data_IF_546571129879
#
_entry.id   IF_546571129879
#
_cell.length_a   1.000
_cell.length_b   1.000
_cell.length_c   1.000
_cell.angle_alpha   90.00
_cell.angle_beta   90.00
_cell.angle_gamma   90.00
#
_symmetry.space_group_name_H-M   'P 1'
#
loop_
_entity.id
_entity.type
_entity.pdbx_description
1 polymer ?
#
# COMPACT_ATOMS: atom_id res chain seq x y z
N UNK A 1 27.91 39.40 45.87
CA UNK A 1 27.68 38.15 46.38
C UNK A 1 26.12 37.83 47.02
N UNK A 2 24.99 39.02 47.30
CA UNK A 2 23.95 38.68 47.52
C UNK A 2 23.13 38.80 46.02
N UNK A 3 23.48 39.25 45.13
CA UNK A 3 22.75 39.32 43.92
C UNK A 3 22.28 38.10 43.06
N UNK A 4 24.12 37.37 43.13
CA UNK A 4 23.83 35.88 42.69
C UNK A 4 23.42 34.87 43.32
N UNK A 5 22.85 35.21 44.62
CA UNK A 5 22.49 33.82 45.39
C UNK A 5 20.55 34.23 45.15
N UNK A 6 20.59 35.23 44.50
CA UNK A 6 19.12 35.55 44.28
C UNK A 6 18.31 35.21 42.81
N UNK A 7 19.59 35.13 41.82
CA UNK A 7 19.24 34.91 40.51
C UNK A 7 19.13 33.05 40.41
N UNK A 8 20.27 32.55 41.77
CA UNK A 8 20.47 31.48 41.83
C UNK A 8 18.82 30.73 42.06
N UNK A 9 18.57 31.46 43.17
CA UNK A 9 17.41 30.71 43.86
C UNK A 9 16.26 30.78 42.52
N UNK A 10 16.07 31.66 42.25
CA UNK A 10 14.91 32.10 41.18
C UNK A 10 15.31 30.91 39.87
N UNK A 11 16.09 30.55 39.69
CA UNK A 11 16.17 29.58 38.66
C UNK A 11 15.94 28.55 38.92
N UNK A 12 16.51 28.00 40.38
CA UNK A 12 15.76 26.41 40.85
C UNK A 12 14.46 26.33 41.26
N UNK A 13 13.89 27.81 41.93
CA UNK A 13 12.00 28.24 41.72
C UNK A 13 11.73 27.32 40.15
N UNK A 14 12.49 28.07 38.72
CA UNK A 14 12.11 27.94 37.47
C UNK A 14 11.82 26.22 37.10
N UNK A 15 13.18 25.57 37.44
CA UNK A 15 13.28 24.41 37.12
C UNK A 15 12.11 23.19 37.80
N UNK A 16 11.73 23.55 39.40
CA UNK A 16 10.69 22.79 39.60
C UNK A 16 9.28 22.94 39.32
N UNK A 17 8.78 23.68 38.41
CA UNK A 17 7.72 23.88 38.04
C UNK A 17 7.20 23.22 37.05
N UNK A 18 7.75 22.90 35.97
CA UNK A 18 8.51 22.26 34.62
C UNK A 18 7.84 20.34 35.16
N UNK A 19 7.87 20.32 36.38
CA UNK A 19 7.21 18.86 36.47
C UNK A 19 6.12 18.31 37.29
N UNK A 20 4.96 19.17 37.19
CA UNK A 20 4.32 19.11 37.71
C UNK A 20 3.27 18.84 36.58
N UNK A 21 3.67 17.59 34.96
CA UNK A 21 2.32 17.38 34.66
C UNK A 21 2.26 16.14 35.88
N UNK A 22 0.67 16.67 35.97
CA UNK A 22 0.44 15.48 36.95
C UNK A 22 -0.08 14.29 35.98
N UNK A 23 0.84 13.53 36.14
CA UNK A 23 0.06 11.91 35.45
C UNK A 23 -1.79 11.80 35.82
N UNK A 24 -2.24 12.80 34.94
CA UNK A 24 -3.87 12.57 34.89
C UNK A 24 -4.44 11.41 34.20
N UNK A 25 -4.01 10.67 35.48
CA UNK A 25 -4.69 9.39 34.58
C UNK A 25 -6.87 9.32 34.30
N UNK A 26 -6.92 9.48 33.20
CA UNK A 26 -8.45 9.78 32.46
C UNK A 26 -9.15 8.48 33.76
N UNK A 27 -8.67 7.44 33.84
CA UNK A 27 -9.37 6.33 34.17
C UNK A 27 -10.00 7.25 35.44
N UNK A 28 -9.32 8.16 36.24
CA UNK A 28 -9.77 8.83 37.64
C UNK A 28 -11.16 9.73 37.49
N UNK A 29 -11.24 10.06 36.35
CA UNK A 29 -11.80 11.20 36.03
C UNK A 29 -13.38 10.66 35.41
N UNK A 30 -12.81 9.68 34.78
CA UNK A 30 -14.23 8.84 33.48
C UNK A 30 -14.66 7.58 33.91
N UNK A 31 -13.63 6.91 35.09
CA UNK A 31 -13.62 5.78 35.39
C UNK A 31 -13.72 4.37 34.67
N UNK A 32 -14.66 3.56 34.15
CA UNK A 32 -14.65 2.48 33.68
C UNK A 32 -14.79 2.88 32.03
N UNK A 33 -15.31 4.35 31.98
CA UNK A 33 -15.72 4.23 30.38
C UNK A 33 -14.94 3.84 29.44
N UNK A 34 -14.97 2.87 28.61
CA UNK A 34 -14.71 2.49 27.54
C UNK A 34 -15.40 2.90 26.30
N UNK A 35 -14.74 3.22 25.26
CA UNK A 35 -15.55 3.34 23.49
C UNK A 35 -16.04 2.11 23.36
N UNK A 36 -17.13 1.78 23.23
CA UNK A 36 -18.05 0.72 22.70
C UNK A 36 -17.12 0.53 21.00
N UNK A 37 -17.16 -0.12 20.22
CA UNK A 37 -17.09 0.02 18.93
C UNK A 37 -18.47 -0.40 18.66
N UNK A 38 -19.41 0.38 17.80
CA UNK A 38 -20.58 0.45 17.41
C UNK A 38 -20.51 0.00 15.88
N UNK A 39 -19.75 -0.47 15.72
CA UNK A 39 -19.62 -1.02 14.26
C UNK A 39 -18.98 0.26 13.06
N UNK A 40 -19.34 -0.62 12.11
CA UNK A 40 -18.44 0.42 10.84
C UNK A 40 -19.40 1.59 11.17
N UNK A 41 -18.96 2.96 10.55
CA UNK A 41 -19.80 3.63 10.33
C UNK A 41 -20.50 3.83 8.33
N UNK A 42 -21.59 4.58 8.51
CA UNK A 42 -22.21 4.25 7.25
C UNK A 42 -21.32 4.50 5.73
N UNK A 43 -20.02 5.43 6.02
CA UNK A 43 -19.32 6.08 5.50
C UNK A 43 -18.33 5.67 5.58
N UNK A 44 -17.55 4.51 5.94
CA UNK A 44 -16.04 3.52 6.59
C UNK A 44 -15.64 2.80 5.73
N UNK A 45 -16.52 2.76 4.12
CA UNK A 45 -15.95 1.54 3.42
C UNK A 45 -16.05 1.74 2.13
N UNK A 46 -15.04 2.55 1.45
CA UNK A 46 -14.22 1.84 0.15
C UNK A 46 -13.48 1.14 0.26
N UNK A 47 -13.46 -0.41 -0.29
CA UNK A 47 -13.07 -1.26 -0.31
C UNK A 47 -11.80 -1.31 -1.10
N UNK A 48 -10.90 -1.26 -0.65
CA UNK A 48 -9.48 -0.43 -1.34
C UNK A 48 -8.72 -1.66 -1.57
N UNK A 49 -8.70 -3.09 -1.04
CA UNK A 49 -7.89 -4.25 -1.58
C UNK A 49 -8.75 -5.39 -0.96
N UNK A 50 -9.12 -6.61 -1.85
CA UNK A 50 -9.93 -7.33 -1.61
C UNK A 50 -9.09 -8.95 -1.79
N UNK A 51 -8.69 -9.93 -0.71
CA UNK A 51 -8.40 -11.22 -1.44
C UNK A 51 -8.88 -12.74 -0.98
N UNK A 52 -8.89 -13.13 -1.82
CA UNK A 52 -9.55 -14.51 -1.78
C UNK A 52 -8.67 -15.66 -1.22
N UNK A 53 -8.76 -16.59 -0.63
CA UNK A 53 -7.69 -17.69 -0.13
C UNK A 53 -8.11 -18.52 -1.02
N UNK A 54 -6.87 -19.03 -1.40
CA UNK A 54 -6.51 -19.88 -3.04
C UNK A 54 -7.09 -21.12 -3.26
N UNK A 55 -7.28 -21.95 -2.03
CA UNK A 55 -8.18 -23.23 -2.14
C UNK A 55 -9.85 -22.90 -1.93
N UNK A 56 -9.76 -22.54 -0.36
CA UNK A 56 -11.32 -22.11 -0.13
C UNK A 56 -12.42 -20.45 -0.74
N UNK A 57 -12.89 -20.91 -1.78
CA UNK A 57 -13.61 -19.90 -2.21
C UNK A 57 -14.47 -19.28 -0.92
N UNK A 58 -14.89 -19.29 -0.36
CA UNK A 58 -15.44 -18.87 1.39
C UNK A 58 -14.88 -18.22 2.28
N UNK A 59 -13.65 -18.23 1.84
CA UNK A 59 -12.54 -17.18 3.05
C UNK A 59 -12.33 -15.80 1.39
N UNK A 60 -12.51 -14.99 2.08
CA UNK A 60 -12.31 -13.68 1.58
C UNK A 60 -11.65 -12.98 2.98
N UNK A 61 -11.11 -11.69 2.43
CA UNK A 61 -10.77 -10.98 2.99
C UNK A 61 -10.72 -9.93 2.34
N UNK A 62 -11.50 -8.29 3.19
CA UNK A 62 -11.63 -6.95 2.44
C UNK A 62 -10.96 -5.86 3.27
N UNK A 63 -10.11 -4.75 2.18
CA UNK A 63 -10.05 -4.00 3.35
C UNK A 63 -10.52 -2.60 3.29
N UNK A 64 -10.75 -2.02 3.60
CA UNK A 64 -11.34 -0.68 3.85
C UNK A 64 -10.52 0.41 4.03
N UNK A 65 -10.97 1.52 2.93
CA UNK A 65 -9.65 2.64 3.11
C UNK A 65 -9.68 3.71 4.41
N UNK A 66 -10.69 3.18 5.14
CA UNK A 66 -10.97 3.90 6.89
C UNK A 66 -12.02 2.66 7.45
N UNK A 67 -12.28 1.50 7.48
CA UNK A 67 -13.22 0.39 8.29
C UNK A 67 -12.49 -0.42 8.09
N UNK A 68 -11.10 -0.61 8.71
CA UNK A 68 -9.91 -1.90 8.78
C UNK A 68 -9.96 -3.07 8.14
N UNK A 69 -10.09 -3.94 8.49
CA UNK A 69 -9.96 -5.62 7.74
C UNK A 69 -11.52 -6.66 8.15
N UNK A 70 -11.48 -7.02 6.98
CA UNK A 70 -12.88 -7.36 7.30
C UNK A 70 -12.94 -9.03 6.52
N UNK A 71 -13.18 -10.53 7.49
CA UNK A 71 -13.14 -11.52 6.83
C UNK A 71 -14.51 -11.98 6.88
N UNK A 72 -14.73 -12.61 5.90
CA UNK A 72 -15.96 -13.56 5.13
C UNK A 72 -15.34 -15.01 5.37
N UNK A 73 -16.11 -15.91 6.53
CA UNK A 73 -16.14 -17.71 6.13
C UNK A 73 -17.14 -17.95 5.04
N UNK A 74 -18.08 -17.45 4.36
CA UNK A 74 -19.29 -18.05 3.85
C UNK A 74 -18.92 -17.03 2.63
N UNK A 75 -18.44 -16.88 1.78
CA UNK A 75 -18.35 -16.52 0.64
C UNK A 75 -19.19 -15.19 0.38
N UNK A 76 -19.13 -14.46 1.12
CA UNK A 76 -18.96 -12.34 1.27
C UNK A 76 -20.63 -12.51 1.63
N UNK A 77 -21.36 -13.76 2.43
CA UNK A 77 -22.57 -13.19 3.00
C UNK A 77 -22.82 -12.67 4.18
N UNK A 78 -21.69 -12.97 5.02
CA UNK A 78 -21.32 -12.07 6.53
C UNK A 78 -19.95 -11.50 6.52
N UNK A 79 -19.77 -10.60 6.72
CA UNK A 79 -18.64 -10.06 6.98
C UNK A 79 -18.31 -9.97 8.71
N UNK A 80 -16.67 -10.34 9.15
CA UNK A 80 -16.35 -10.20 10.44
C UNK A 80 -15.24 -8.81 10.45
N UNK A 81 -15.37 -7.68 11.65
CA UNK A 81 -13.95 -6.51 11.34
C UNK A 81 -13.11 -8.16 12.36
N UNK A 82 -11.59 -7.99 12.00
CA UNK A 82 -10.63 -8.81 12.54
C UNK A 82 -9.32 -7.92 12.48
N UNK A 83 -9.36 -6.40 12.40
CA UNK A 83 -8.61 -5.40 12.74
C UNK A 83 -9.25 -4.21 13.14
N UNK A 84 -9.77 -4.31 14.37
CA UNK A 84 -10.17 -3.28 15.07
C UNK A 84 -9.89 -2.12 16.02
N UNK A 85 -8.64 -3.36 16.61
CA UNK A 85 -7.65 -2.53 17.44
C UNK A 85 -6.34 -1.99 16.66
N UNK A 86 -6.31 -1.62 15.46
CA UNK A 86 -5.34 -1.47 14.56
C UNK A 86 -5.18 -0.19 13.95
N UNK A 87 -4.91 0.22 12.90
CA UNK A 87 -4.82 1.43 12.10
C UNK A 87 -5.93 0.87 11.18
N UNK A 88 -6.90 2.13 11.48
CA UNK A 88 -8.37 1.59 10.42
C UNK A 88 -8.35 2.09 9.02
N UNK A 89 -6.84 2.28 8.10
CA UNK A 89 -6.53 3.01 6.65
C UNK A 89 -5.97 1.14 6.07
N UNK A 90 -6.83 1.01 5.31
CA UNK A 90 -5.90 -0.03 4.52
C UNK A 90 -5.62 0.27 3.53
N UNK A 91 -4.24 -0.02 3.02
CA UNK A 91 -3.71 -0.17 1.54
C UNK A 91 -4.00 -1.16 0.74
N UNK A 92 -3.47 -2.38 1.66
CA UNK A 92 -3.24 -3.48 0.77
C UNK A 92 -3.77 -4.75 1.51
N UNK A 93 -3.76 -6.04 1.14
CA UNK A 93 -4.17 -7.05 1.90
C UNK A 93 -3.57 -8.29 1.22
N UNK A 94 -2.48 -9.09 1.78
CA UNK A 94 -1.89 -9.90 0.90
C UNK A 94 -1.68 -11.56 1.50
N UNK A 95 -2.68 -12.24 1.23
CA UNK A 95 -2.17 -13.84 1.90
C UNK A 95 -1.20 -14.84 1.52
N UNK A 96 -0.38 -15.21 2.17
CA UNK A 96 0.51 -16.36 1.85
C UNK A 96 0.05 -17.41 0.92
N UNK A 97 0.28 -17.64 0.13
CA UNK A 97 0.31 -18.08 -0.36
C UNK A 97 0.53 -20.18 -0.08
N UNK A 98 1.37 -19.79 0.71
CA UNK A 98 2.49 -21.21 0.97
C UNK A 98 1.60 -21.73 2.45
N UNK A 99 1.40 -20.71 3.07
CA UNK A 99 0.35 -20.83 4.78
C UNK A 99 -1.05 -20.31 4.99
N UNK A 100 -1.90 -19.96 3.51
CA UNK A 100 -3.06 -19.10 3.12
C UNK A 100 -4.48 -19.81 4.61
N UNK A 101 -4.45 -20.30 5.59
CA UNK A 101 -4.80 -20.62 6.55
C UNK A 101 -4.67 -19.62 7.58
N UNK A 102 -3.27 -19.19 8.30
CA UNK A 102 -2.57 -18.62 9.37
C UNK A 102 -2.04 -17.52 8.50
N UNK A 103 -1.35 -16.97 7.75
CA UNK A 103 -0.01 -16.19 7.19
C UNK A 103 -0.55 -15.19 6.40
N UNK A 104 -1.42 -13.68 7.52
CA UNK A 104 -1.93 -12.64 6.42
C UNK A 104 -1.22 -11.32 6.60
N UNK A 105 -0.82 -10.43 6.13
CA UNK A 105 -0.69 -9.01 5.81
C UNK A 105 -1.34 -8.19 5.13
N UNK A 106 -0.98 -6.91 5.78
CA UNK A 106 -1.95 -5.79 5.95
C UNK A 106 -1.24 -4.68 5.89
N UNK A 107 -1.11 -4.06 4.70
CA UNK A 107 -0.45 -2.52 4.68
C UNK A 107 -1.27 -1.97 4.50
N UNK A 108 -1.24 -0.68 5.61
CA UNK A 108 -1.68 0.65 5.97
C UNK A 108 -2.04 1.67 5.04
N UNK A 109 -2.76 2.45 5.19
CA UNK A 109 -2.89 3.79 4.94
C UNK A 109 -3.16 3.74 3.12
N UNK A 110 -4.22 4.54 3.35
CA UNK A 110 -5.31 4.20 1.87
C UNK A 110 -4.73 4.59 0.34
N UNK A 111 -4.35 4.39 -0.40
CA UNK A 111 -3.54 4.26 -1.50
C UNK A 111 -4.24 4.84 -2.68
N UNK A 112 -5.52 5.56 -2.74
CA UNK A 112 -6.38 6.43 -4.20
C UNK A 112 -6.28 7.66 -3.51
N UNK A 113 -5.57 8.88 -3.70
CA UNK A 113 -5.10 9.79 -3.45
C UNK A 113 -6.41 10.94 -3.72
N UNK A 114 -6.88 11.09 -2.80
CA UNK A 114 -8.25 12.24 -2.33
C UNK A 114 -7.80 13.61 -1.24
N UNK A 115 -8.47 14.38 -0.96
CA UNK A 115 -8.62 15.22 -0.14
C UNK A 115 -8.82 15.01 0.98
N UNK A 116 -9.66 13.95 1.19
CA UNK A 116 -9.48 13.11 2.79
C UNK A 116 -9.24 11.61 2.81
N UNK A 117 -7.44 11.46 2.83
CA UNK A 117 -7.53 10.37 2.90
C UNK A 117 -6.57 10.08 4.23
N UNK A 118 -6.86 8.79 4.76
CA UNK A 118 -6.35 8.46 6.18
C UNK A 118 -5.00 7.89 5.95
N UNK A 119 -4.14 8.17 6.67
CA UNK A 119 -2.30 7.89 7.12
C UNK A 119 -2.60 6.42 7.61
N UNK A 120 -1.57 5.25 6.85
CA UNK A 120 -1.38 4.41 7.63
C UNK A 120 -0.22 4.50 8.91
N UNK A 121 0.28 3.55 9.40
CA UNK A 121 1.24 3.26 10.44
C UNK A 121 2.44 1.40 10.60
N UNK A 122 2.01 1.88 9.26
CA UNK A 122 2.83 0.67 8.79
C UNK A 122 2.43 -0.79 8.29
N UNK A 123 2.85 -2.29 8.44
CA UNK A 123 2.67 -3.15 8.01
C UNK A 123 2.46 -4.30 9.14
N UNK A 124 1.41 -4.63 8.92
CA UNK A 124 1.37 -5.98 9.62
C UNK A 124 1.32 -7.67 9.52
N UNK A 125 1.38 -8.17 10.60
CA UNK A 125 1.42 -9.88 9.71
C UNK A 125 0.84 -10.21 11.11
N UNK A 126 -0.53 -10.82 10.34
CA UNK A 126 -0.59 -12.29 11.24
C UNK A 126 -0.44 -13.53 10.72
N UNK A 127 0.25 -14.68 11.60
CA UNK A 127 0.36 -15.92 11.87
C UNK A 127 -1.24 -16.76 12.52
N UNK A 128 -2.42 -16.80 12.46
CA UNK A 128 -3.65 -16.89 12.89
C UNK A 128 -4.73 -16.37 12.45
N UNK A 129 -4.63 -16.71 10.77
CA UNK A 129 -5.86 -16.34 10.33
C UNK A 129 -6.56 -15.08 10.67
N UNK A 130 -5.85 -14.18 11.14
CA UNK A 130 -6.18 -12.68 11.48
C UNK A 130 -6.84 -12.62 12.69
N UNK A 131 -6.52 -13.62 14.08
CA UNK A 131 -6.71 -13.36 14.91
C UNK A 131 -5.58 -12.61 15.93
N UNK A 132 -4.68 -12.58 15.86
CA UNK A 132 -3.75 -11.80 16.50
C UNK A 132 -2.71 -11.17 15.00
N UNK A 133 -2.51 -9.80 15.18
CA UNK A 133 -1.72 -9.10 14.53
C UNK A 133 -0.70 -8.56 14.96
N UNK A 134 0.77 -8.59 14.40
CA UNK A 134 2.23 -8.28 14.80
C UNK A 134 2.91 -6.63 13.78
N UNK A 135 3.27 -5.84 14.46
CA UNK A 135 3.73 -4.67 13.07
C UNK A 135 5.17 -5.47 12.80
N UNK A 136 5.43 -5.35 11.24
CA UNK A 136 6.66 -6.01 11.17
C UNK A 136 7.44 -4.79 10.48
N UNK A 137 7.05 -3.48 10.42
CA UNK A 137 7.83 -2.33 10.39
C UNK A 137 6.73 -1.62 9.06
N UNK A 138 7.78 -0.65 8.80
CA UNK A 138 7.07 0.54 7.46
C UNK A 138 6.48 1.71 8.43
N UNK A 139 6.54 2.25 9.79
CA UNK A 139 5.86 3.03 10.42
C UNK A 139 5.82 4.13 10.15
N UNK A 140 6.93 4.96 9.26
CA UNK A 140 6.91 6.44 8.75
C UNK A 140 6.74 5.93 6.93
N UNK A 141 5.92 4.86 6.56
CA UNK A 141 5.66 4.54 4.90
C UNK A 141 4.37 5.27 4.68
N UNK A 142 3.73 6.04 5.60
CA UNK A 142 2.15 6.21 5.13
C UNK A 142 1.15 5.50 4.49
N UNK A 143 1.79 5.07 3.33
CA UNK A 143 0.81 4.44 2.55
C UNK A 143 1.55 3.20 1.81
N UNK A 144 1.31 1.62 2.08
CA UNK A 144 1.45 0.65 1.29
C UNK A 144 0.43 0.59 0.49
N UNK A 145 0.72 0.35 -1.02
CA UNK A 145 -0.42 0.46 -2.02
C UNK A 145 0.21 -1.34 -2.72
N UNK A 146 0.61 -2.17 -2.11
CA UNK A 146 0.66 -3.75 -2.81
C UNK A 146 1.75 -4.32 -2.03
N UNK A 147 1.25 -5.68 -1.55
CA UNK A 147 2.33 -6.70 -1.00
C UNK A 147 2.28 -7.92 -2.01
N UNK A 148 3.05 -8.49 -1.99
CA UNK A 148 3.42 -10.10 -3.05
C UNK A 148 4.30 -10.90 -2.18
N UNK A 149 3.73 -12.34 -1.83
CA UNK A 149 4.73 -13.30 -1.07
C UNK A 149 5.13 -13.65 -2.10
N UNK A 150 6.31 -14.74 -2.30
CA UNK A 150 6.73 -15.44 -3.17
C UNK A 150 5.81 -16.68 -3.27
N UNK A 151 5.48 -16.93 -4.19
CA UNK A 151 4.88 -18.05 -3.85
C UNK A 151 5.48 -19.24 -3.64
N UNK A 152 6.47 -19.35 -3.90
CA UNK A 152 7.67 -20.57 -3.58
C UNK A 152 8.53 -20.64 -2.32
N UNK A 153 8.41 -19.15 -1.46
CA UNK A 153 9.03 -19.09 0.06
C UNK A 153 8.25 -18.01 0.42
N UNK A 154 7.86 -18.25 1.35
CA UNK A 154 6.78 -17.67 2.55
C UNK A 154 7.97 -16.13 3.27
N UNK A 155 9.23 -16.40 3.41
CA UNK A 155 9.91 -15.20 3.66
C UNK A 155 10.15 -14.21 2.66
N UNK A 156 10.41 -14.70 1.40
CA UNK A 156 10.39 -13.59 0.62
C UNK A 156 8.84 -12.96 0.36
N UNK A 157 9.25 -11.26 0.76
CA UNK A 157 7.86 -10.47 0.26
C UNK A 157 8.65 -9.32 -0.61
N UNK A 158 7.75 -9.13 -1.01
CA UNK A 158 7.89 -7.13 -1.74
C UNK A 158 6.82 -6.77 -1.37
N UNK A 159 6.84 -5.42 -0.76
CA UNK A 159 6.40 -4.21 -0.63
C UNK A 159 6.48 -2.83 -1.33
N UNK A 160 5.68 -2.70 -1.74
CA UNK A 160 5.40 -1.40 -2.33
C UNK A 160 4.87 -0.31 -1.54
N UNK A 161 5.92 0.77 -1.45
CA UNK A 161 5.31 2.10 -0.56
C UNK A 161 4.97 3.08 -1.55
N UNK A 162 3.75 3.75 -1.26
CA UNK A 162 3.66 4.71 -1.98
C UNK A 162 3.86 6.00 -1.13
N UNK A 163 4.01 6.11 -0.13
CA UNK A 163 4.30 7.35 0.74
C UNK A 163 3.78 8.14 1.01
N UNK A 164 4.03 9.57 1.04
CA UNK A 164 3.09 10.48 2.01
C UNK A 164 2.33 11.50 0.55
N UNK A 165 1.32 11.68 0.70
CA UNK A 165 0.82 11.96 -0.07
C UNK A 165 1.19 13.78 -0.26
N UNK A 166 1.16 14.68 0.98
CA UNK A 166 1.38 15.86 1.15
C UNK A 166 3.13 16.44 1.22
N UNK A 167 3.54 15.58 1.16
CA UNK A 167 4.98 15.71 0.69
C UNK A 167 6.40 14.73 0.75
N UNK A 168 7.07 15.26 0.22
CA UNK A 168 8.51 14.27 0.06
C UNK A 168 8.63 12.99 0.77
N UNK A 169 8.91 11.75 0.25
CA UNK A 169 9.29 11.02 1.31
C UNK A 169 10.53 10.43 0.84
N UNK A 170 11.29 9.93 1.85
CA UNK A 170 12.55 8.98 1.59
C UNK A 170 11.68 7.18 1.68
N UNK A 171 10.38 7.20 1.81
CA UNK A 171 10.29 5.74 2.49
C UNK A 171 9.15 5.18 1.31
N UNK A 172 9.57 5.97 0.25
CA UNK A 172 8.79 5.33 -0.85
C UNK A 172 9.58 4.18 -1.92
N UNK A 173 9.18 3.52 -2.14
CA UNK A 173 9.90 2.62 -3.36
C UNK A 173 9.32 1.15 -3.04
N UNK A 174 10.45 0.58 -3.74
CA UNK A 174 10.01 -1.06 -2.93
C UNK A 174 10.94 -1.49 -2.48
N UNK A 175 10.19 -2.37 -1.68
CA UNK A 175 11.19 -2.97 -0.77
C UNK A 175 11.16 -4.48 -0.55
N UNK A 176 11.91 -5.72 -0.12
CA UNK A 176 11.83 -6.81 -0.10
C UNK A 176 12.66 -7.05 1.15
N UNK A 177 12.25 -8.33 1.54
CA UNK A 177 12.47 -9.23 2.42
C UNK A 177 13.09 -10.70 2.53
N UNK A 178 13.98 -10.74 3.13
CA UNK A 178 14.42 -12.68 2.63
C UNK A 178 14.36 -13.58 3.76
N UNK A 179 13.78 -12.92 4.64
CA UNK A 179 13.66 -13.63 6.00
C UNK A 179 12.63 -13.13 7.32
N UNK A 180 11.77 -13.29 6.46
CA UNK A 180 10.14 -12.92 6.67
C UNK A 180 9.62 -11.53 7.40
N UNK A 181 10.08 -10.97 7.09
CA UNK A 181 9.46 -9.35 7.52
C UNK A 181 10.81 -9.26 8.75
N UNK A 182 11.80 -9.57 8.69
CA UNK A 182 12.45 -9.48 9.80
C UNK A 182 13.66 -8.06 9.79
N UNK A 183 14.19 -8.31 8.57
CA UNK A 183 15.11 -6.96 7.50
C UNK A 183 14.32 -6.69 6.33
N UNK A 184 14.72 -5.88 6.26
CA UNK A 184 13.95 -4.87 4.78
C UNK A 184 14.80 -4.23 4.25
N UNK A 185 15.28 -4.52 3.26
CA UNK A 185 15.70 -4.20 1.78
C UNK A 185 15.44 -3.01 0.90
N UNK A 186 15.39 -1.98 0.69
CA UNK A 186 14.71 -1.24 -0.42
C UNK A 186 15.46 -1.41 -1.95
N UNK A 187 14.75 -2.20 -2.76
CA UNK A 187 15.37 -2.36 -3.79
C UNK A 187 14.81 -1.73 -5.38
N UNK A 188 14.16 -0.72 -4.97
CA UNK A 188 14.07 0.06 -6.28
C UNK A 188 13.38 1.41 -5.49
N UNK A 189 14.24 2.58 -5.71
CA UNK A 189 13.88 3.84 -5.57
C UNK A 189 13.89 5.12 -6.62
N UNK A 190 13.28 5.91 -6.74
CA UNK A 190 13.15 6.65 -7.74
C UNK A 190 13.83 7.81 -7.36
N UNK A 191 13.14 8.71 -6.58
CA UNK A 191 13.09 9.93 -5.63
C UNK A 191 12.16 9.49 -5.07
N UNK A 192 12.13 11.16 -3.87
CA UNK A 192 11.14 11.43 -2.73
C UNK A 192 10.04 11.93 -3.28
N UNK A 193 10.01 12.20 -4.26
CA UNK A 193 8.24 12.34 -5.14
C UNK A 193 7.71 11.05 -5.97
N UNK A 194 8.56 10.34 -5.93
CA UNK A 194 7.82 8.75 -6.76
C UNK A 194 7.75 7.47 -5.63
N UNK A 195 6.70 7.10 -5.84
CA UNK A 195 6.54 6.08 -4.99
C UNK A 195 5.84 4.71 -5.48
N UNK A 196 5.58 3.45 -5.53
CA UNK A 196 5.21 2.49 -5.89
C UNK A 196 3.98 2.43 -5.53
N UNK A 197 3.26 2.73 -6.99
CA UNK A 197 1.63 2.43 -7.24
C UNK A 197 1.10 1.64 -7.21
N UNK A 198 1.84 0.17 -7.41
CA UNK A 198 1.08 -1.50 -8.16
C UNK A 198 2.35 -2.26 -8.18
N UNK A 199 2.33 -3.48 -8.14
CA UNK A 199 2.98 -4.23 -8.38
C UNK A 199 2.42 -5.51 -9.02
N UNK A 200 3.44 -6.41 -9.61
CA UNK A 200 2.64 -8.53 -9.91
C UNK A 200 4.26 -8.89 -10.10
N UNK A 201 3.75 -9.85 -9.90
CA UNK A 201 5.12 -11.00 -10.05
C UNK A 201 4.57 -12.07 -11.05
N UNK A 202 5.35 -12.32 -11.67
CA UNK A 202 5.28 -13.56 -12.81
C UNK A 202 4.97 -15.48 -11.85
N UNK A 203 3.67 -15.72 -12.11
CA UNK A 203 3.50 -16.69 -10.80
C UNK A 203 3.97 -17.97 -11.27
N UNK A 204 4.98 -18.29 -12.49
CA UNK A 204 5.94 -19.21 -13.11
C UNK A 204 7.63 -19.04 -12.74
N UNK A 205 7.49 -17.37 -12.90
CA UNK A 205 9.19 -17.41 -12.41
C UNK A 205 9.42 -16.09 -11.17
N UNK A 206 9.58 -16.65 -10.10
CA UNK A 206 8.95 -15.17 -9.14
C UNK A 206 10.08 -14.21 -9.10
N UNK A 207 11.17 -14.36 -10.09
CA UNK A 207 12.36 -13.40 -10.20
C UNK A 207 12.31 -11.91 -10.99
N UNK A 208 11.17 -12.53 -11.80
CA UNK A 208 10.29 -11.58 -12.92
C UNK A 208 9.18 -11.09 -11.85
N UNK A 209 9.68 -9.35 -11.93
CA UNK A 209 8.54 -8.43 -11.14
C UNK A 209 8.45 -7.39 -11.73
N UNK A 210 7.60 -6.92 -11.42
CA UNK A 210 7.05 -5.35 -12.28
C UNK A 210 7.19 -4.59 -11.12
N UNK A 211 7.15 -3.43 -11.30
CA UNK A 211 6.99 -2.50 -10.80
C UNK A 211 6.19 -1.17 -11.23
N UNK A 212 4.86 -0.31 -10.61
CA UNK A 212 4.48 0.63 -11.38
C UNK A 212 4.71 1.98 -10.30
N UNK A 213 5.67 2.45 -10.66
CA UNK A 213 6.37 3.90 -10.33
C UNK A 213 5.50 5.47 -10.59
N UNK A 214 4.83 5.79 -9.62
CA UNK A 214 4.62 7.18 -9.77
C UNK A 214 5.03 8.15 -9.36
N UNK A 215 4.94 9.59 -9.84
CA UNK A 215 5.63 10.41 -9.64
C UNK A 215 4.00 11.08 -9.31
N UNK A 216 3.65 12.03 -8.11
CA UNK A 216 2.38 12.37 -7.73
C UNK A 216 2.41 13.58 -6.25
N UNK A 217 1.93 14.89 -6.46
CA UNK A 217 1.96 15.73 -5.61
C UNK A 217 0.35 16.22 -4.84
N UNK A 218 0.04 16.40 -3.67
CA UNK A 218 -1.44 16.80 -3.65
C UNK A 218 -0.67 18.28 -2.73
N UNK A 219 -1.44 18.88 -3.07
CA UNK A 219 -1.69 20.32 -2.49
C UNK A 219 -3.08 20.36 -1.46
N UNK A 220 -3.24 21.45 -0.44
CA UNK A 220 -5.06 22.46 -0.76
C UNK A 220 -5.69 22.48 -1.34
N UNK A 221 -4.79 23.07 -3.03
CA UNK A 221 -5.73 23.74 -4.19
C UNK A 221 -5.19 22.74 -5.05
N UNK A 222 -4.61 22.02 -5.21
CA UNK A 222 -4.10 21.20 -6.10
C UNK A 222 -3.73 19.65 -6.02
N UNK A 223 -3.63 19.28 -7.05
CA UNK A 223 -3.31 17.36 -7.05
C UNK A 223 -2.48 17.51 -8.89
N UNK A 224 -0.93 17.28 -8.77
CA UNK A 224 -0.18 16.76 -9.66
C UNK A 224 -0.35 15.34 -9.58
N UNK A 225 -0.55 14.06 -11.05
CA UNK A 225 -0.92 13.39 -11.18
C UNK A 225 0.16 13.08 -12.14
N UNK A 226 1.24 12.34 -12.00
CA UNK A 226 2.45 11.70 -12.84
C UNK A 226 3.39 13.04 -13.50
N UNK A 227 4.92 12.29 -13.80
CA UNK A 227 5.67 13.08 -13.87
C UNK A 227 7.11 12.48 -15.00
N UNK A 228 8.07 12.87 -15.52
CA UNK A 228 9.06 11.99 -16.27
C UNK A 228 9.65 11.24 -15.16
N UNK A 229 9.34 10.68 -14.26
CA UNK A 229 9.56 9.74 -13.15
C UNK A 229 8.52 8.83 -12.95
N UNK A 230 7.57 9.24 -13.40
CA UNK A 230 6.11 7.67 -13.51
C UNK A 230 6.90 6.76 -14.70
N UNK A 231 6.77 5.23 -14.45
CA UNK A 231 7.43 4.63 -15.40
C UNK A 231 6.83 2.93 -14.66
N UNK A 232 6.52 2.09 -16.10
CA UNK A 232 6.90 0.66 -15.34
C UNK A 232 8.35 0.45 -15.59
N UNK A 233 8.50 -0.72 -14.10
CA UNK A 233 10.01 -1.13 -14.39
C UNK A 233 10.14 -2.42 -14.12
N UNK A 234 10.74 -3.58 -14.84
CA UNK A 234 10.86 -5.11 -14.93
C UNK A 234 12.16 -5.20 -14.31
N UNK A 235 12.26 -6.15 -13.15
CA UNK A 235 13.65 -7.04 -13.08
C UNK A 235 13.13 -8.33 -13.43
N UNK A 236 14.12 -9.24 -13.65
CA UNK A 236 14.19 -10.02 -13.98
C UNK A 236 15.30 -11.12 -13.14
N UNK A 237 15.97 -10.74 -11.94
CA UNK A 237 16.68 -11.42 -11.04
C UNK A 237 16.32 -10.94 -9.66
N UNK A 238 14.83 -11.00 -9.48
CA UNK A 238 14.29 -10.76 -8.02
C UNK A 238 14.59 -9.67 -7.34
N UNK A 239 14.24 -8.61 -8.13
CA UNK A 239 14.78 -7.57 -7.85
C UNK A 239 15.85 -6.50 -7.67
N UNK A 240 17.39 -7.60 -7.87
CA UNK A 240 18.51 -6.87 -7.83
C UNK A 240 18.83 -6.22 -8.87
N UNK A 241 18.15 -5.84 -9.87
CA UNK A 241 18.41 -5.12 -10.62
C UNK A 241 16.80 -4.59 -11.57
N UNK A 242 16.77 -3.55 -12.23
CA UNK A 242 15.77 -2.75 -12.56
C UNK A 242 15.92 -2.40 -13.97
N UNK A 243 14.83 -2.67 -15.00
CA UNK A 243 14.72 -2.12 -16.23
C UNK A 243 13.42 -1.34 -16.33
N UNK A 244 13.60 0.23 -17.09
CA UNK A 244 12.75 1.09 -17.11
C UNK A 244 11.76 0.46 -18.68
N UNK A 245 10.64 0.37 -18.51
CA UNK A 245 9.89 -0.59 -19.31
C UNK A 245 9.04 0.74 -20.29
N UNK A 246 9.29 0.97 -21.78
CA UNK A 246 8.62 2.24 -22.30
C UNK A 246 8.33 1.80 -23.85
N UNK A 247 8.87 0.44 -24.60
CA UNK A 247 8.42 0.30 -26.01
C UNK A 247 6.78 0.17 -26.30
N UNK A 248 6.26 1.27 -27.13
CA UNK A 248 5.24 1.17 -27.35
C UNK A 248 4.12 1.77 -26.26
N UNK A 249 4.90 2.57 -25.26
CA UNK A 249 3.87 3.15 -24.26
C UNK A 249 3.89 4.50 -24.87
N UNK A 250 2.98 5.49 -24.30
CA UNK A 250 2.80 6.41 -24.67
C UNK A 250 3.90 7.80 -24.46
N UNK A 251 4.40 8.54 -25.46
CA UNK A 251 5.61 9.47 -25.07
C UNK A 251 5.00 10.48 -24.18
N UNK A 252 5.71 11.14 -23.73
CA UNK A 252 5.51 12.53 -22.65
C UNK A 252 5.37 11.89 -21.02
N UNK A 253 4.69 12.68 -20.12
CA UNK A 253 4.72 12.44 -18.99
C UNK A 253 3.76 11.27 -18.86
N UNK A 254 3.97 10.23 -17.78
CA UNK A 254 2.83 9.08 -17.50
C UNK A 254 2.52 9.26 -16.24
N UNK A 255 1.39 9.32 -16.13
CA UNK A 255 0.56 9.28 -14.71
C UNK A 255 0.55 8.27 -14.03
N UNK A 256 -0.34 7.75 -13.17
CA UNK A 256 -0.63 6.43 -12.40
C UNK A 256 -0.77 5.24 -13.74
N UNK A 257 -0.23 3.97 -13.04
CA UNK A 257 -0.13 2.84 -13.85
C UNK A 257 -0.84 1.90 -13.05
N UNK A 258 -1.77 1.27 -13.54
CA UNK A 258 -2.21 -0.26 -12.90
C UNK A 258 -1.31 -1.84 -13.68
N UNK A 259 -1.15 -2.88 -12.83
CA UNK A 259 -0.61 -3.70 -13.75
C UNK A 259 -1.20 -5.12 -13.11
N UNK A 260 -1.52 -5.77 -14.51
CA UNK A 260 -1.96 -6.96 -13.46
C UNK A 260 -1.05 -8.55 -14.99
N UNK A 261 -0.39 -9.38 -14.35
CA UNK A 261 -0.03 -10.46 -14.89
C UNK A 261 -1.22 -11.85 -15.01
N UNK A 262 -0.77 -12.57 -16.54
CA UNK A 262 -2.22 -13.08 -16.16
C UNK A 262 -1.35 -14.74 -16.02
N UNK A 263 -2.23 -15.37 -15.24
CA UNK A 263 -1.91 -16.76 -14.47
C UNK A 263 -2.07 -17.97 -15.26
N UNK A 264 -2.46 -17.73 -16.55
CA UNK A 264 -2.58 -18.83 -17.19
C UNK A 264 -1.60 -18.58 -18.02
N UNK A 265 -1.19 -17.61 -18.33
CA UNK A 265 -0.42 -17.36 -19.78
C UNK A 265 1.32 -15.63 -19.14
N UNK A 266 1.90 -16.05 -18.48
CA UNK A 266 2.56 -14.98 -17.72
C UNK A 266 3.16 -14.25 -18.88
N UNK A 267 3.40 -14.74 -20.16
CA UNK A 267 3.83 -13.23 -21.83
C UNK A 267 2.52 -12.64 -21.87
N UNK A 268 1.71 -12.58 -21.31
CA UNK A 268 0.61 -12.07 -21.15
C UNK A 268 0.27 -11.15 -20.25
N UNK A 269 0.43 -9.95 -20.32
CA UNK A 269 0.31 -8.72 -19.37
C UNK A 269 -0.33 -7.26 -19.61
N UNK A 270 -1.51 -6.91 -18.90
CA UNK A 270 -1.88 -5.72 -19.13
C UNK A 270 -1.92 -4.36 -18.46
N UNK A 271 -1.84 -3.44 -18.44
CA UNK A 271 -1.36 -2.14 -17.80
C UNK A 271 -2.40 -1.23 -18.37
N UNK A 272 -3.20 -0.50 -17.09
CA UNK A 272 -3.77 0.57 -17.54
C UNK A 272 -3.04 2.00 -17.35
N UNK A 273 -3.31 2.90 -18.69
CA UNK A 273 -1.98 3.70 -18.38
C UNK A 273 -2.84 5.41 -18.51
N UNK A 274 -2.63 6.08 -17.14
CA UNK A 274 -2.55 7.47 -17.41
C UNK A 274 -1.13 7.98 -18.33
N UNK A 275 -1.62 8.89 -19.04
CA UNK A 275 -0.51 9.49 -19.77
C UNK A 275 -0.79 10.78 -20.18
N UNK A 276 0.02 11.91 -20.37
CA UNK A 276 -0.23 13.45 -20.69
C UNK A 276 -1.20 13.53 -22.14
N UNK A 277 -1.51 12.61 -23.12
CA UNK A 277 -2.53 13.05 -24.18
C UNK A 277 -4.01 11.77 -24.10
N UNK A 278 -5.18 12.42 -23.87
CA UNK A 278 -6.15 11.70 -23.55
C UNK A 278 -6.67 10.57 -24.31
N UNK A 279 -5.86 10.69 -26.00
CA UNK A 279 -6.08 9.58 -27.15
C UNK A 279 -4.96 8.67 -26.49
N UNK A 280 -4.19 8.61 -25.28
CA UNK A 280 -3.39 7.75 -25.07
C UNK A 280 -3.41 6.87 -23.95
N UNK A 281 -4.51 7.82 -23.09
CA UNK A 281 -4.66 6.93 -21.96
C UNK A 281 -5.12 5.49 -22.22
N UNK A 282 -5.54 4.84 -21.04
CA UNK A 282 -5.97 3.14 -21.47
C UNK A 282 -5.55 2.25 -21.29
N UNK A 283 -5.93 1.26 -21.62
CA UNK A 283 -5.75 -0.14 -21.36
C UNK A 283 -4.88 -0.88 -22.37
N UNK A 284 -3.59 -1.19 -22.54
CA UNK A 284 -2.26 -1.46 -23.10
C UNK A 284 -2.29 -3.09 -22.94
N UNK A 285 -1.33 -4.01 -23.47
CA UNK A 285 -1.29 -5.48 -23.56
C UNK A 285 0.02 -5.51 -24.15
N UNK A 286 0.77 -6.46 -23.30
CA UNK A 286 1.67 -7.65 -24.09
C UNK A 286 1.86 -8.70 -24.20
N UNK A 287 2.50 -9.45 -25.07
CA UNK A 287 2.13 -10.76 -25.27
C UNK A 287 3.71 -11.07 -24.98
N UNK A 288 4.53 -10.79 -24.64
CA UNK A 288 5.68 -10.77 -24.69
C UNK A 288 6.60 -10.59 -23.43
N UNK A 289 5.87 -10.98 -22.18
CA UNK A 289 6.29 -10.30 -20.90
C UNK A 289 6.95 -9.04 -20.59
N UNK A 290 6.52 -7.64 -21.56
CA UNK A 290 6.59 -6.65 -21.45
C UNK A 290 7.53 -6.11 -22.07
N UNK A 291 8.60 -6.96 -23.03
CA UNK A 291 8.73 -6.17 -24.04
C UNK A 291 8.33 -5.25 -25.10
N UNK A 292 7.07 -5.68 -25.53
CA UNK A 292 6.31 -4.50 -26.44
C UNK A 292 4.95 -4.32 -25.69
N UNK A 293 4.70 -2.79 -26.17
CA UNK A 293 2.97 -3.05 -25.54
C UNK A 293 1.97 -2.47 -26.61
N UNK A 294 0.55 -2.61 -27.01
CA UNK A 294 -0.27 -2.36 -27.78
C UNK A 294 -0.90 -1.48 -26.77
N UNK A 295 -1.87 -0.63 -27.39
CA UNK A 295 -3.24 0.20 -26.46
C UNK A 295 -4.38 -1.05 -27.24
N UNK A 296 -4.94 -1.21 -26.50
CA UNK A 296 -5.84 -2.40 -26.90
C UNK A 296 -7.22 -1.40 -26.72
N UNK A 297 -7.81 -0.05 -25.78
CA UNK A 297 -8.69 0.67 -25.19
C UNK A 297 -8.37 1.65 -25.14
N UNK A 298 -8.50 3.15 -25.47
CA UNK A 298 -8.40 4.21 -24.93
C UNK A 298 -9.97 4.97 -24.32
N UNK A 299 -10.79 4.11 -24.17
CA UNK A 299 -12.29 4.37 -23.71
C UNK A 299 -12.29 5.23 -22.19
N UNK A 300 -13.07 6.51 -22.28
CA UNK A 300 -13.06 7.30 -21.28
C UNK A 300 -13.54 7.10 -20.28
N UNK A 301 -14.02 6.02 -20.10
CA UNK A 301 -14.87 4.84 -18.74
C UNK A 301 -13.46 3.94 -18.35
N UNK A 302 -12.43 3.79 -18.56
CA UNK A 302 -11.18 3.47 -18.79
C UNK A 302 -10.55 3.84 -17.32
N UNK A 303 -10.80 5.61 -17.98
CA UNK A 303 -9.56 6.23 -17.06
C UNK A 303 -9.92 7.71 -16.67
N UNK A 304 -11.33 7.79 -16.48
CA UNK A 304 -12.34 8.43 -15.69
C UNK A 304 -11.22 9.58 -14.49
N UNK A 305 -11.04 8.41 -13.83
CA UNK A 305 -9.78 9.20 -12.23
C UNK A 305 -8.75 8.29 -12.24
N UNK A 306 -8.23 8.54 -12.99
CA UNK A 306 -7.27 7.28 -13.09
C UNK A 306 -6.07 7.54 -11.87
N UNK A 307 -5.54 8.44 -11.35
CA UNK A 307 -4.82 8.30 -9.90
C UNK A 307 -6.07 7.61 -8.73
N UNK A 308 -7.19 7.64 -8.97
CA UNK A 308 -8.51 7.16 -8.02
C UNK A 308 -9.10 5.24 -8.43
N UNK A 309 -8.87 5.33 -9.50
CA UNK A 309 -9.94 4.32 -10.18
C UNK A 309 -8.84 3.49 -10.55
N UNK A 310 -7.56 3.72 -11.21
CA UNK A 310 -7.17 2.18 -12.15
C UNK A 310 -6.28 1.26 -11.24
N UNK A 311 -7.31 0.42 -11.43
CA UNK A 311 -6.77 -0.76 -10.93
C UNK A 311 -7.40 -2.15 -12.31
N UNK A 312 -6.83 -3.16 -12.19
CA UNK A 312 -6.89 -3.92 -13.08
C UNK A 312 -6.77 -5.43 -13.08
N UNK A 313 -7.73 -6.42 -12.69
CA UNK A 313 -7.44 -7.83 -12.95
C UNK A 313 -7.70 -8.79 -13.61
N UNK A 314 -7.06 -9.85 -14.34
CA UNK A 314 -6.59 -10.81 -15.34
C UNK A 314 -7.50 -11.75 -14.90
N UNK A 315 -8.40 -12.55 -15.62
CA UNK A 315 -9.36 -14.01 -14.81
C UNK A 315 -7.84 -14.97 -14.73
N UNK A 316 -7.81 -15.69 -13.42
CA UNK A 316 -6.50 -16.51 -13.44
C UNK A 316 -6.28 -17.57 -14.43
N UNK A 317 -7.78 -17.96 -15.52
CA UNK A 317 -8.10 -18.95 -15.86
C UNK A 317 -7.74 -18.95 -17.88
N UNK A 318 -7.78 -17.30 -17.87
CA UNK A 318 -7.98 -16.96 -19.10
C UNK A 318 -7.58 -15.46 -19.02
N UNK A 319 -6.66 -15.64 -19.92
CA UNK A 319 -5.97 -14.38 -20.46
C UNK A 319 -6.27 -13.59 -21.39
#
# INVERSE_FOLDING_TARGET
>A
MKKIFLVCIAVFLFQNTAYAQSNIKLENYFGDLRARHIGPAVMSGRINDMENHPTDAKIIYAGAAGGGVWKSNDAGTTFNPIFDEYCQSIGAIEIDPNDPDNTIYVGTGETWPRNSVSVGDGLYKSNDGGNNWEKIGFEKSERIANIIVNPNNSKEIIVGVLGALWSDSEERGVYKTTDGGVTWKKILYVNQSTGCADLAINPKDPNIIYASMWEFRRTGWSFNSGGNNSALYKSIDGGENWKKIHNGFPEGKLGRLAIAVANSNPEVIYTVIEAEKNEKKGLYKSTDAGASWEQMNNDFGITVRPFYFSRIAVDPKDE
#
